data_IF_325199471983
#
_entry.id   IF_325199471983
#
_cell.length_a   1.000
_cell.length_b   1.000
_cell.length_c   1.000
_cell.angle_alpha   90.00
_cell.angle_beta   90.00
_cell.angle_gamma   90.00
#
_symmetry.space_group_name_H-M   'P 1'
#
loop_
_entity.id
_entity.type
_entity.pdbx_description
1 polymer ?
#
# COMPACT_ATOMS: atom_id res chain seq x y z
N UNK A 1 -26.88 -22.55 -34.40
CA UNK A 1 -25.33 -22.36 -33.42
C UNK A 1 -24.10 -21.16 -33.14
N UNK A 2 -24.30 -21.15 -34.05
CA UNK A 2 -22.75 -19.89 -34.03
C UNK A 2 -23.69 -18.59 -33.23
N UNK A 3 -24.92 -18.05 -33.42
CA UNK A 3 -25.44 -17.56 -33.54
C UNK A 3 -25.62 -16.82 -31.67
N UNK A 4 -25.75 -18.69 -31.32
CA UNK A 4 -26.19 -18.56 -29.28
C UNK A 4 -24.63 -18.31 -29.11
N UNK A 5 -23.80 -18.80 -29.13
CA UNK A 5 -22.29 -18.58 -28.95
C UNK A 5 -22.09 -17.39 -28.63
N UNK A 6 -22.07 -16.49 -29.55
CA UNK A 6 -21.90 -14.53 -29.91
C UNK A 6 -22.51 -14.01 -29.26
N UNK A 7 -23.98 -14.67 -28.49
CA UNK A 7 -25.01 -13.93 -27.49
C UNK A 7 -24.43 -14.59 -25.55
N UNK A 8 -23.66 -15.73 -25.89
CA UNK A 8 -23.20 -16.32 -24.40
C UNK A 8 -21.94 -15.15 -24.21
N UNK A 9 -21.24 -15.07 -25.55
CA UNK A 9 -19.88 -14.44 -25.09
C UNK A 9 -19.75 -13.17 -24.88
N UNK A 10 -20.72 -12.76 -25.74
CA UNK A 10 -21.36 -11.04 -25.26
C UNK A 10 -21.94 -11.08 -24.13
N UNK A 11 -22.99 -11.69 -23.26
CA UNK A 11 -22.76 -11.49 -21.95
C UNK A 11 -21.67 -11.81 -20.69
N UNK A 12 -21.37 -12.53 -21.10
CA UNK A 12 -19.96 -12.76 -20.68
C UNK A 12 -19.16 -11.57 -20.53
N UNK A 13 -18.76 -11.10 -21.42
CA UNK A 13 -18.03 -9.48 -21.59
C UNK A 13 -18.65 -8.50 -21.25
N UNK A 14 -19.92 -8.67 -21.07
CA UNK A 14 -20.89 -7.53 -20.20
C UNK A 14 -20.53 -7.67 -18.63
N UNK A 15 -20.93 -8.88 -18.61
CA UNK A 15 -20.77 -9.19 -16.50
C UNK A 15 -19.27 -8.66 -16.15
N UNK A 16 -18.78 -9.10 -16.81
CA UNK A 16 -17.21 -9.14 -16.52
C UNK A 16 -16.81 -7.57 -16.42
N UNK A 17 -17.46 -6.67 -17.51
CA UNK A 17 -17.18 -5.44 -17.34
C UNK A 17 -17.92 -4.69 -16.04
N UNK A 18 -19.07 -4.85 -16.05
CA UNK A 18 -20.41 -4.43 -14.94
C UNK A 18 -19.40 -5.03 -13.82
N UNK A 19 -19.05 -6.05 -13.72
CA UNK A 19 -18.37 -6.76 -12.15
C UNK A 19 -16.92 -5.60 -12.05
N UNK A 20 -16.51 -5.38 -13.14
CA UNK A 20 -15.07 -4.80 -13.02
C UNK A 20 -14.90 -3.48 -12.87
N UNK A 21 -15.98 -2.67 -13.17
CA UNK A 21 -16.15 -1.23 -13.39
C UNK A 21 -17.40 -0.99 -11.80
N UNK A 22 -17.95 -2.22 -11.07
CA UNK A 22 -18.39 -1.59 -9.56
C UNK A 22 -17.98 -2.15 -8.85
N UNK A 23 -16.65 -2.79 -8.85
CA UNK A 23 -15.48 -2.90 -8.28
C UNK A 23 -14.74 -1.87 -7.90
N UNK A 24 -14.69 -1.23 -9.11
CA UNK A 24 -13.85 0.16 -9.19
C UNK A 24 -14.50 1.24 -8.36
N UNK A 25 -15.54 1.22 -8.89
CA UNK A 25 -16.55 2.53 -8.70
C UNK A 25 -16.80 2.40 -6.75
N UNK A 26 -16.99 1.55 -6.11
CA UNK A 26 -16.92 0.82 -4.75
C UNK A 26 -15.65 1.09 -4.07
N UNK A 27 -14.33 0.78 -4.65
CA UNK A 27 -13.48 0.70 -4.21
C UNK A 27 -12.66 2.63 -4.29
N UNK A 28 -13.64 3.90 -5.51
CA UNK A 28 -13.19 5.03 -5.25
C UNK A 28 -14.02 5.39 -3.82
N UNK A 29 -15.31 5.27 -3.92
CA UNK A 29 -16.21 5.60 -3.08
C UNK A 29 -15.74 5.16 -1.37
N UNK A 30 -15.23 3.55 -1.30
CA UNK A 30 -14.66 3.49 0.01
C UNK A 30 -13.32 4.56 0.49
N UNK A 31 -12.68 4.81 -0.90
CA UNK A 31 -11.29 5.75 -0.61
C UNK A 31 -11.57 7.03 -0.01
N UNK A 32 -12.32 7.37 -0.86
CA UNK A 32 -13.02 8.84 -0.52
C UNK A 32 -13.61 9.05 0.90
N UNK A 33 -14.41 8.03 1.39
CA UNK A 33 -14.78 7.74 2.70
C UNK A 33 -13.39 7.70 3.98
N UNK A 34 -12.38 6.71 3.54
CA UNK A 34 -11.53 6.75 4.20
C UNK A 34 -10.40 8.17 5.05
N UNK A 35 -10.45 8.29 3.56
CA UNK A 35 -9.80 9.83 3.21
C UNK A 35 -9.96 11.04 3.95
N UNK A 36 -11.59 11.12 4.26
CA UNK A 36 -12.69 11.69 4.80
C UNK A 36 -12.28 11.79 6.32
N UNK A 37 -12.41 10.27 6.92
CA UNK A 37 -12.37 9.78 7.95
C UNK A 37 -10.67 9.95 8.81
N UNK A 38 -10.02 10.23 8.01
CA UNK A 38 -8.43 9.87 8.87
C UNK A 38 -7.73 10.76 8.06
N UNK A 39 -8.47 11.73 7.44
CA UNK A 39 -7.66 13.29 7.27
C UNK A 39 -6.72 13.94 8.34
N UNK A 40 -6.71 13.49 9.74
CA UNK A 40 -5.62 14.09 10.16
C UNK A 40 -6.15 12.78 11.33
N UNK A 41 -4.82 12.67 11.67
CA UNK A 41 -4.90 11.30 13.02
C UNK A 41 -4.31 11.89 14.28
N UNK A 42 -5.46 11.52 15.10
CA UNK A 42 -5.33 11.47 16.90
C UNK A 42 -5.20 10.69 17.78
N UNK A 43 -3.90 10.60 18.58
CA UNK A 43 -3.96 9.20 19.08
C UNK A 43 -5.01 8.67 19.92
N UNK A 44 -6.51 8.94 19.96
CA UNK A 44 -7.64 8.91 20.28
C UNK A 44 -8.30 7.46 18.86
N UNK A 45 -8.26 8.75 17.74
CA UNK A 45 -8.81 8.01 16.60
C UNK A 45 -7.81 6.86 16.37
N UNK A 46 -7.07 6.63 16.33
CA UNK A 46 -5.45 5.55 15.94
C UNK A 46 -6.09 4.71 17.47
N UNK A 47 -6.72 5.16 18.51
CA UNK A 47 -6.80 3.85 19.97
C UNK A 47 -8.10 3.28 19.07
N UNK A 48 -9.28 3.92 18.79
CA UNK A 48 -10.63 3.52 18.53
C UNK A 48 -10.30 2.71 17.37
N UNK A 49 -9.36 2.76 16.21
CA UNK A 49 -9.22 2.28 14.65
C UNK A 49 -8.91 0.84 14.94
N UNK A 50 -9.54 0.08 14.56
CA UNK A 50 -9.12 -1.42 14.24
C UNK A 50 -8.19 -1.61 13.68
N UNK A 51 -6.96 -3.04 14.29
CA UNK A 51 -6.19 -2.98 13.51
C UNK A 51 -5.77 -3.24 12.16
N UNK A 52 -7.25 -3.90 11.62
CA UNK A 52 -7.01 -4.48 9.98
C UNK A 52 -7.30 -2.87 9.41
N UNK A 53 -7.87 -2.07 9.91
CA UNK A 53 -7.85 -0.35 9.70
C UNK A 53 -7.04 0.41 9.52
N UNK A 54 -5.83 0.15 10.39
CA UNK A 54 -5.06 1.31 10.53
C UNK A 54 -3.54 1.26 9.71
N UNK A 55 -3.61 0.60 8.94
CA UNK A 55 -2.72 0.53 7.63
C UNK A 55 -3.48 1.33 6.45
N UNK A 56 -4.71 1.58 6.49
CA UNK A 56 -5.64 2.09 5.56
C UNK A 56 -6.33 3.60 6.18
N UNK A 57 -6.00 3.81 7.20
CA UNK A 57 -5.84 5.01 7.78
C UNK A 57 -4.64 6.11 7.80
N UNK A 58 -3.75 5.11 8.15
CA UNK A 58 -2.27 6.18 7.88
C UNK A 58 -2.36 6.55 6.17
N UNK A 59 -2.53 5.86 5.10
CA UNK A 59 -2.74 5.90 3.57
C UNK A 59 -3.59 6.91 3.73
N UNK A 60 -4.52 6.83 4.30
CA UNK A 60 -5.74 7.71 3.51
C UNK A 60 -5.35 8.97 4.51
N UNK A 61 -4.59 9.01 4.94
CA UNK A 61 -4.59 10.53 5.63
C UNK A 61 -3.29 11.10 4.42
N UNK A 62 -2.08 10.62 3.94
CA UNK A 62 -1.08 10.52 2.89
C UNK A 62 -1.74 10.96 1.70
N UNK A 63 -2.97 10.08 1.44
CA UNK A 63 -3.41 10.27 0.09
C UNK A 63 -4.26 12.03 0.43
N UNK A 64 -4.86 11.88 1.37
CA UNK A 64 -6.13 13.56 2.03
C UNK A 64 -5.23 14.54 1.72
N UNK A 65 -4.23 14.64 2.55
CA UNK A 65 -2.98 15.50 2.39
C UNK A 65 -2.45 15.84 1.35
N UNK A 66 -2.08 14.87 0.51
CA UNK A 66 -1.42 14.78 -1.22
C UNK A 66 -2.64 15.81 -1.89
N UNK A 67 -3.99 15.44 -1.51
CA UNK A 67 -5.04 15.84 -2.30
C UNK A 67 -5.28 17.28 -2.08
N UNK A 68 -4.94 17.95 -1.28
CA UNK A 68 -4.65 19.69 -1.12
C UNK A 68 -3.68 20.27 -0.92
N UNK A 69 -2.46 18.97 -1.02
CA UNK A 69 -1.54 19.77 -1.32
C UNK A 69 -1.45 20.91 -3.23
N UNK A 70 -0.49 21.56 -3.16
CA UNK A 70 -0.13 22.42 -4.70
C UNK A 70 0.20 21.14 -5.73
N UNK A 71 1.17 20.31 -5.31
CA UNK A 71 0.89 19.55 -5.84
C UNK A 71 0.64 18.23 -4.93
N UNK A 72 0.15 17.27 -6.29
CA UNK A 72 -1.15 16.33 -6.05
C UNK A 72 -0.25 14.70 -5.76
N UNK A 73 0.78 14.54 -5.27
CA UNK A 73 1.80 13.71 -5.44
C UNK A 73 2.00 12.82 -3.78
N UNK A 74 1.59 12.13 -3.87
CA UNK A 74 2.01 11.26 -2.09
C UNK A 74 3.32 10.96 -1.91
N UNK A 75 4.12 11.20 -2.80
CA UNK A 75 5.53 10.88 -2.75
C UNK A 75 6.03 12.53 -2.23
N UNK A 76 6.28 13.41 -2.95
CA UNK A 76 6.45 14.76 -2.41
C UNK A 76 5.84 15.10 -0.73
N UNK A 77 4.42 14.81 -0.37
CA UNK A 77 3.17 14.16 0.41
C UNK A 77 4.56 13.99 1.55
N UNK A 78 4.94 12.65 1.51
CA UNK A 78 5.69 11.67 2.18
C UNK A 78 6.78 12.14 2.62
N UNK A 79 7.91 13.01 1.81
CA UNK A 79 9.02 13.34 2.08
C UNK A 79 8.72 14.67 3.31
N UNK A 80 7.70 15.15 3.46
CA UNK A 80 7.52 15.88 4.68
C UNK A 80 7.10 15.43 5.71
N UNK A 81 6.61 14.11 5.57
CA UNK A 81 5.79 13.42 7.21
C UNK A 81 7.19 12.40 7.51
N UNK A 82 6.78 12.47 8.91
CA UNK A 82 7.53 11.45 9.55
C UNK A 82 7.95 10.24 9.26
N UNK A 83 9.11 9.86 9.52
CA UNK A 83 9.46 8.60 8.81
C UNK A 83 8.52 7.11 8.93
N UNK A 84 7.81 6.92 9.89
CA UNK A 84 6.58 5.87 9.75
C UNK A 84 5.74 6.26 9.30
N UNK A 85 4.93 7.48 8.56
CA UNK A 85 4.33 7.35 7.00
C UNK A 85 4.98 6.67 6.19
N UNK A 86 6.25 7.03 5.67
CA UNK A 86 6.94 6.27 4.69
C UNK A 86 6.92 5.19 4.70
N UNK A 87 7.33 4.38 6.15
CA UNK A 87 6.92 2.63 6.26
C UNK A 87 6.08 2.58 5.98
N UNK A 88 4.82 2.51 6.72
CA UNK A 88 3.44 2.34 6.23
C UNK A 88 2.72 2.30 4.97
N UNK A 89 3.40 3.29 3.87
CA UNK A 89 2.91 3.54 2.74
C UNK A 89 3.10 3.18 1.73
N UNK A 90 4.84 2.52 2.02
CA UNK A 90 5.55 1.70 1.11
C UNK A 90 5.83 0.36 1.46
N UNK A 91 5.45 -0.08 1.86
CA UNK A 91 5.17 -1.62 2.50
C UNK A 91 3.63 -2.04 1.63
N UNK A 92 2.73 -1.13 2.39
CA UNK A 92 1.48 -0.74 1.48
C UNK A 92 0.97 -0.72 -0.01
N UNK A 93 1.73 0.09 -0.67
CA UNK A 93 1.91 0.24 -2.00
C UNK A 93 2.79 -1.48 -2.46
N UNK A 94 3.30 -1.67 -2.27
CA UNK A 94 4.02 -3.14 -2.48
C UNK A 94 3.15 -4.66 -2.33
N UNK A 95 2.58 -4.57 -1.41
CA UNK A 95 1.50 -5.14 -1.34
C UNK A 95 0.57 -5.32 -1.80
N UNK A 96 0.11 -4.09 -2.54
CA UNK A 96 -1.30 -3.48 -3.35
C UNK A 96 -0.51 -4.27 -4.61
N UNK A 97 0.49 -4.08 -4.71
CA UNK A 97 1.09 -4.32 -6.48
C UNK A 97 0.80 -6.17 -6.65
N UNK A 98 1.63 -6.52 -5.50
CA UNK A 98 1.63 -7.73 -5.20
C UNK A 98 -0.20 -8.29 -5.19
N UNK A 99 -0.94 -7.87 -5.01
CA UNK A 99 -1.92 -8.44 -5.01
C UNK A 99 -3.05 -8.41 -6.08
N UNK A 100 -2.56 -7.46 -7.35
CA UNK A 100 -3.06 -7.24 -8.17
C UNK A 100 -2.17 -8.05 -9.21
N UNK A 101 -1.02 -9.15 -8.81
CA UNK A 101 -0.34 -9.70 -9.70
C UNK A 101 0.85 -8.84 -11.08
N UNK A 102 0.69 -7.42 -10.33
CA UNK A 102 1.63 -6.25 -11.52
C UNK A 102 2.74 -6.50 -11.15
N UNK A 103 3.69 -7.25 -11.33
CA UNK A 103 5.09 -6.97 -10.65
C UNK A 103 5.83 -6.02 -11.28
N UNK A 104 5.41 -5.91 -12.56
CA UNK A 104 6.07 -4.67 -13.60
C UNK A 104 5.25 -3.49 -12.97
N UNK A 105 4.71 -3.21 -12.12
CA UNK A 105 4.25 -1.74 -11.94
C UNK A 105 5.72 -1.68 -11.40
N UNK A 106 6.07 -2.49 -10.32
CA UNK A 106 7.03 -1.70 -9.16
C UNK A 106 8.50 -1.93 -9.54
N UNK A 107 8.19 -1.90 -10.91
CA UNK A 107 9.98 -1.78 -11.86
C UNK A 107 9.10 -0.30 -12.10
N UNK A 108 8.55 0.81 -12.83
CA UNK A 108 8.05 1.43 -13.08
C UNK A 108 8.97 2.59 -12.12
N UNK A 109 9.64 3.29 -13.45
CA UNK A 109 10.62 4.85 -12.96
C UNK A 109 9.98 5.28 -11.60
N UNK A 110 8.44 5.55 -11.52
CA UNK A 110 7.86 6.19 -10.49
C UNK A 110 7.07 5.87 -9.27
N UNK A 111 7.68 4.52 -9.22
CA UNK A 111 7.21 3.59 -7.97
C UNK A 111 8.70 3.19 -7.24
N UNK A 112 9.57 3.11 -8.06
CA UNK A 112 11.08 2.46 -7.92
C UNK A 112 11.41 3.28 -6.36
N UNK A 113 11.29 4.65 -6.10
CA UNK A 113 11.88 5.17 -4.53
C UNK A 113 11.19 4.38 -3.27
N UNK A 114 9.74 4.41 -4.14
CA UNK A 114 8.57 3.81 -3.07
C UNK A 114 9.21 1.93 -2.65
N UNK A 115 9.46 1.49 -3.80
CA UNK A 115 10.04 0.18 -3.01
C UNK A 115 11.30 -0.15 -2.32
N UNK A 116 12.56 1.40 -2.69
CA UNK A 116 13.45 0.78 -2.30
C UNK A 116 13.45 1.51 -0.35
N UNK A 117 12.13 2.17 -0.39
CA UNK A 117 11.60 2.37 1.09
C UNK A 117 10.79 1.27 1.80
N UNK A 118 10.53 0.19 0.93
CA UNK A 118 9.48 -0.49 1.53
C UNK A 118 10.80 -1.43 1.63
N UNK A 119 11.82 -1.44 1.01
CA UNK A 119 12.80 -2.50 1.31
C UNK A 119 13.45 -2.48 2.54
N UNK A 120 13.78 -1.36 2.81
CA UNK A 120 14.02 -0.35 4.10
C UNK A 120 13.38 -0.61 5.20
N UNK A 121 11.98 -0.28 5.27
CA UNK A 121 10.51 -0.18 5.86
C UNK A 121 10.26 -1.52 6.61
N UNK A 122 10.45 -2.86 5.43
CA UNK A 122 10.09 -4.33 5.84
C UNK A 122 10.89 -4.91 7.16
N UNK A 123 12.10 -4.75 6.95
CA UNK A 123 12.97 -5.22 8.54
C UNK A 123 12.39 -4.73 9.53
N UNK A 124 11.94 -2.95 9.73
CA UNK A 124 11.63 -2.13 10.78
C UNK A 124 9.77 -2.89 11.44
N UNK A 125 9.64 -3.08 10.57
CA UNK A 125 7.83 -3.88 11.19
C UNK A 125 8.40 -5.08 11.23
N UNK A 126 8.91 -5.67 11.17
CA UNK A 126 9.50 -7.19 11.54
C UNK A 126 9.45 -8.71 10.60
N UNK A 127 9.37 -7.57 8.85
CA UNK A 127 9.23 -8.24 7.94
C UNK A 127 10.13 -8.69 7.40
N UNK A 128 11.29 -8.74 7.88
CA UNK A 128 12.80 -9.18 6.91
C UNK A 128 13.18 -10.17 5.65
N UNK A 129 12.33 -11.54 5.63
CA UNK A 129 12.29 -12.45 4.61
C UNK A 129 11.48 -12.04 3.12
N UNK A 130 10.54 -10.72 3.63
CA UNK A 130 9.88 -10.08 3.04
C UNK A 130 10.67 -9.70 2.08
N UNK A 131 11.59 -8.74 2.87
CA UNK A 131 12.58 -7.44 2.60
C UNK A 131 13.82 -7.98 1.30
N UNK A 132 14.28 -9.51 1.65
CA UNK A 132 15.10 -9.77 1.52
C UNK A 132 14.66 -10.69 -0.07
N UNK A 133 13.47 -11.24 -0.12
CA UNK A 133 12.36 -11.71 -1.49
C UNK A 133 12.10 -10.19 -2.29
N UNK A 134 11.90 -9.02 -2.07
CA UNK A 134 11.89 -8.14 -2.37
C UNK A 134 12.93 -7.42 -3.55
N UNK A 135 14.46 -7.24 -2.74
CA UNK A 135 15.39 -6.95 -3.19
C UNK A 135 16.11 -7.92 -3.99
N UNK A 136 15.71 -9.32 -3.92
CA UNK A 136 16.07 -9.82 -4.98
C UNK A 136 15.47 -10.23 -6.08
N UNK A 137 14.10 -9.97 -6.11
CA UNK A 137 13.33 -9.90 -7.54
C UNK A 137 13.95 -8.58 -8.10
N UNK A 138 13.97 -7.45 -7.40
CA UNK A 138 14.26 -6.33 -8.01
C UNK A 138 15.54 -6.33 -8.81
N UNK A 139 16.39 -6.85 -8.24
CA UNK A 139 17.70 -7.17 -8.72
C UNK A 139 17.89 -7.93 -10.03
N UNK A 140 16.57 -9.14 -10.26
CA UNK A 140 16.32 -9.82 -11.43
C UNK A 140 15.81 -8.67 -12.53
N UNK A 141 14.70 -7.95 -12.08
CA UNK A 141 14.08 -7.18 -13.37
C UNK A 141 15.43 -6.19 -13.34
N UNK A 142 16.12 -5.78 -12.57
CA UNK A 142 17.28 -4.81 -13.42
C UNK A 142 18.47 -5.58 -14.37
N UNK A 143 18.33 -6.71 -13.97
CA UNK A 143 19.30 -7.29 -15.11
C UNK A 143 19.12 -8.05 -16.17
N UNK A 144 17.43 -7.67 -16.39
CA UNK A 144 16.28 -8.67 -17.50
C UNK A 144 16.80 -10.08 -17.34
N UNK A 145 16.74 -10.45 -16.52
CA UNK A 145 16.72 -12.18 -15.73
C UNK A 145 15.12 -12.62 -15.88
N UNK A 146 14.96 -13.76 -15.88
CA UNK A 146 14.15 -14.53 -15.35
C UNK A 146 13.46 -14.62 -14.06
N UNK A 147 11.84 -13.80 -14.03
CA UNK A 147 11.83 -13.54 -12.55
C UNK A 147 10.39 -14.54 -12.17
N UNK A 148 10.17 -15.33 -12.53
CA UNK A 148 9.31 -16.16 -12.17
C UNK A 148 9.29 -16.53 -10.64
N UNK A 149 10.38 -17.23 -10.45
CA UNK A 149 10.91 -18.11 -8.59
C UNK A 149 10.54 -17.11 -8.15
N UNK A 150 11.31 -15.63 -8.56
CA UNK A 150 11.99 -14.76 -7.52
C UNK A 150 10.18 -13.89 -6.56
N UNK A 151 9.51 -14.54 -7.73
CA UNK A 151 7.60 -14.01 -7.89
C UNK A 151 6.83 -14.78 -7.10
N UNK A 152 7.74 -16.17 -6.92
CA UNK A 152 6.70 -17.07 -6.39
C UNK A 152 7.14 -16.88 -4.68
N UNK A 153 8.67 -16.94 -4.54
CA UNK A 153 9.57 -16.55 -3.08
C UNK A 153 8.65 -15.46 -2.47
N UNK A 154 8.85 -14.01 -3.16
CA UNK A 154 8.37 -13.04 -2.46
C UNK A 154 6.82 -13.06 -2.09
N UNK A 155 6.12 -13.77 -2.79
CA UNK A 155 4.60 -14.32 -2.71
C UNK A 155 4.44 -14.79 -1.20
N UNK A 156 4.92 -15.52 -1.15
CA UNK A 156 5.44 -16.83 0.11
C UNK A 156 6.14 -16.23 1.14
N UNK A 157 6.80 -15.21 1.34
CA UNK A 157 7.35 -14.27 2.11
C UNK A 157 6.16 -13.22 2.69
N UNK A 158 5.52 -12.93 1.79
CA UNK A 158 4.11 -12.01 2.19
C UNK A 158 3.34 -12.33 2.69
N UNK A 159 3.01 -13.97 2.27
CA UNK A 159 2.16 -14.73 3.13
C UNK A 159 2.40 -15.17 3.97
N UNK A 160 4.02 -15.41 4.57
CA UNK A 160 4.10 -16.30 5.60
C UNK A 160 4.09 -14.84 6.90
N UNK A 161 5.16 -13.68 6.70
CA UNK A 161 5.09 -12.67 7.44
C UNK A 161 4.34 -11.94 7.43
N UNK A 162 3.30 -11.69 6.64
CA UNK A 162 1.87 -11.01 7.03
C UNK A 162 1.92 -9.39 7.03
N UNK A 163 3.00 -8.38 6.43
CA UNK A 163 3.60 -7.28 6.64
C UNK A 163 2.72 -5.95 7.15
N UNK A 164 1.44 -6.49 6.53
CA UNK A 164 0.57 -5.32 6.92
C UNK A 164 0.30 -5.72 7.69
N UNK A 165 0.00 -6.74 8.47
CA UNK A 165 -0.38 -6.98 10.12
C UNK A 165 0.58 -6.63 11.06
N UNK A 166 1.96 -6.68 11.01
CA UNK A 166 3.07 -6.36 11.42
C UNK A 166 3.10 -5.09 11.60
N UNK A 167 2.73 -3.72 10.22
CA UNK A 167 2.39 -2.56 9.91
C UNK A 167 1.59 -2.26 11.10
N UNK A 168 0.54 -2.78 11.57
CA UNK A 168 -0.59 -2.45 12.34
C UNK A 168 -0.31 -2.27 13.85
N UNK A 169 0.65 -3.28 14.60
CA UNK A 169 1.38 -3.11 15.59
C UNK A 169 2.31 -2.11 15.39
N UNK A 170 3.31 -2.34 14.70
CA UNK A 170 4.66 -0.94 14.40
C UNK A 170 3.56 0.77 14.48
N UNK A 171 2.34 1.01 13.98
CA UNK A 171 1.53 1.98 13.92
C UNK A 171 1.10 2.37 15.50
N UNK A 172 0.74 1.19 16.59
CA UNK A 172 0.56 1.21 17.68
C UNK A 172 2.27 1.68 18.69
N UNK A 173 3.01 1.57 18.11
CA UNK A 173 4.12 1.64 18.67
C UNK A 173 4.83 3.13 18.54
N UNK A 174 4.11 3.78 17.46
CA UNK A 174 4.61 5.21 16.64
C UNK A 174 3.51 6.51 16.61
N UNK A 175 2.01 5.65 17.28
CA UNK A 175 1.51 6.92 17.98
C UNK A 175 1.44 8.29 17.91
N UNK A 176 3.07 8.64 18.78
CA UNK A 176 3.23 10.11 19.12
C UNK A 176 4.00 10.83 17.72
N UNK A 177 4.35 9.59 16.76
CA UNK A 177 5.61 10.60 15.98
C UNK A 177 4.22 10.76 15.10
N UNK A 178 3.19 9.67 14.42
CA UNK A 178 2.49 9.69 13.21
C UNK A 178 0.95 10.52 14.21
N UNK A 179 0.94 10.99 14.85
CA UNK A 179 0.34 12.55 15.47
C UNK A 179 0.93 13.85 15.68
N UNK A 180 2.06 14.06 15.50
CA UNK A 180 2.75 14.63 16.18
C UNK A 180 2.72 15.20 17.55
N UNK A 181 2.61 14.52 18.56
CA UNK A 181 2.25 14.73 19.59
C UNK A 181 3.67 14.73 20.52
N UNK A 182 4.99 14.10 19.68
CA UNK A 182 5.91 14.08 20.54
C UNK A 182 6.94 15.64 20.80
N UNK A 183 6.55 16.43 19.74
CA UNK A 183 7.48 17.58 20.12
C UNK A 183 5.94 18.44 21.03
N UNK A 184 5.25 18.12 21.66
CA UNK A 184 4.81 18.88 22.91
C UNK A 184 5.32 18.43 24.59
N UNK A 185 6.11 17.30 24.09
CA UNK A 185 6.68 16.61 25.48
C UNK A 185 7.78 17.41 25.83
N UNK A 186 8.73 17.72 24.93
CA UNK A 186 10.15 18.60 25.37
C UNK A 186 10.09 19.90 25.09
N UNK A 187 9.04 20.64 25.37
CA UNK A 187 9.24 21.88 25.60
C UNK A 187 8.61 22.62 26.84
N UNK A 188 8.32 22.15 27.92
CA UNK A 188 8.45 22.34 29.31
C UNK A 188 9.54 22.30 30.02
#
# INVERSE_FOLDING_TARGET
MWKEIGIVVGLAICLFAITKLGRRHNDESRSAKLMKKYKTLTPELLAATPDEELVEAVVACVLAEAAESRRPDPLYTLSKLPQPYMVVYSIWAVCKELSRGDYHALTRTATRDVVQDACDGLPLVGAPATAEALKHLMALHKEKADTAEAEKAFHLAVEEECPLTLCAAYIRDHVAQLTGTEDAADGE
#
